data_IF_177375242833
#
_entry.id   IF_177375242833
#
_cell.length_a   1.000
_cell.length_b   1.000
_cell.length_c   1.000
_cell.angle_alpha   90.00
_cell.angle_beta   90.00
_cell.angle_gamma   90.00
#
_symmetry.space_group_name_H-M   'P 1'
#
loop_
_entity.id
_entity.type
_entity.pdbx_description
1 polymer ?
#
# COMPACT_ATOMS: atom_id res chain seq x y z
N UNK A 1 -8.82 8.95 -21.63
CA UNK A 1 -9.83 7.56 -21.47
C UNK A 1 -7.89 6.86 -20.17
N UNK A 2 -8.52 6.02 -19.27
CA UNK A 2 -7.95 5.48 -18.57
C UNK A 2 -7.92 3.87 -18.96
N UNK A 3 -7.06 3.46 -18.10
CA UNK A 3 -6.77 1.42 -18.18
C UNK A 3 -8.24 1.05 -16.79
N UNK A 4 -8.69 -0.35 -17.11
CA UNK A 4 -9.49 -0.82 -16.30
C UNK A 4 -7.69 -1.33 -15.12
N UNK A 5 -8.54 -1.22 -14.18
CA UNK A 5 -7.53 -1.49 -12.94
C UNK A 5 -8.07 -2.48 -12.05
N UNK A 6 -7.35 -3.67 -11.47
CA UNK A 6 -7.95 -4.45 -10.51
C UNK A 6 -6.71 -4.71 -9.56
N UNK A 7 -7.40 -4.31 -7.95
CA UNK A 7 -6.35 -4.49 -6.89
C UNK A 7 -6.51 -5.82 -5.95
N UNK A 8 -6.15 -6.55 -6.06
CA UNK A 8 -6.31 -7.95 -4.95
C UNK A 8 -5.42 -7.53 -3.92
N UNK A 9 -5.70 -8.26 -2.69
CA UNK A 9 -5.37 -8.48 -1.23
C UNK A 9 -5.28 -9.82 -1.38
N UNK A 10 -4.28 -10.29 0.04
CA UNK A 10 -3.93 -11.76 0.38
C UNK A 10 -5.07 -12.08 1.02
N UNK A 11 -5.94 -11.06 1.77
CA UNK A 11 -6.47 -11.52 2.57
C UNK A 11 -8.08 -11.37 2.55
N UNK A 12 -8.42 -10.80 1.36
CA UNK A 12 -10.06 -10.28 1.32
C UNK A 12 -10.55 -10.48 -0.42
N UNK A 13 -9.52 -11.15 -1.36
CA UNK A 13 -9.10 -11.33 -2.49
C UNK A 13 -9.47 -10.04 -3.37
N UNK A 14 -10.46 -9.23 -4.32
CA UNK A 14 -10.79 -8.57 -5.19
C UNK A 14 -11.22 -7.18 -4.39
N UNK A 15 -10.27 -6.70 -3.82
CA UNK A 15 -10.57 -5.16 -3.37
C UNK A 15 -11.02 -4.12 -4.09
N UNK A 16 -10.82 -3.55 -5.40
CA UNK A 16 -11.12 -2.69 -6.20
C UNK A 16 -11.20 -3.13 -7.88
N UNK A 17 -12.04 -3.22 -8.64
CA UNK A 17 -11.98 -3.47 -9.97
C UNK A 17 -12.78 -2.39 -10.76
N UNK A 18 -12.50 -1.71 -11.95
CA UNK A 18 -12.76 -0.54 -12.35
C UNK A 18 -12.14 0.59 -13.14
N UNK A 19 -12.44 1.02 -13.69
CA UNK A 19 -11.75 2.74 -14.62
C UNK A 19 -10.40 3.26 -13.32
N UNK A 20 -9.52 3.45 -14.04
CA UNK A 20 -8.36 4.32 -13.58
C UNK A 20 -7.45 5.09 -14.39
N UNK A 21 -7.36 6.36 -13.71
CA UNK A 21 -6.52 7.60 -14.70
C UNK A 21 -5.78 7.72 -13.38
N UNK A 22 -4.12 8.18 -14.07
CA UNK A 22 -2.97 8.55 -13.40
C UNK A 22 -2.80 8.10 -12.00
N UNK A 23 -2.58 6.62 -11.76
CA UNK A 23 -2.06 5.23 -11.25
C UNK A 23 -0.80 6.18 -10.72
N UNK A 24 -0.71 6.12 -9.66
CA UNK A 24 1.01 6.29 -8.71
C UNK A 24 1.06 4.84 -7.34
N UNK A 25 1.80 4.82 -8.16
CA UNK A 25 2.27 3.33 -7.50
C UNK A 25 3.56 3.62 -6.12
N UNK A 26 3.36 3.39 -4.63
CA UNK A 26 4.48 3.14 -3.85
C UNK A 26 5.73 2.29 -4.17
N UNK A 27 6.95 2.33 -4.37
CA UNK A 27 8.07 1.52 -4.38
C UNK A 27 9.13 2.28 -3.48
N UNK A 28 10.19 1.25 -3.07
CA UNK A 28 11.00 1.67 -1.75
C UNK A 28 11.71 2.21 -1.71
N UNK A 29 11.63 3.74 -2.85
CA UNK A 29 12.96 4.82 -3.04
C UNK A 29 11.93 6.13 -3.57
N UNK A 30 10.34 6.17 -3.28
CA UNK A 30 9.72 7.07 -3.79
C UNK A 30 8.79 6.49 -4.56
N UNK A 31 8.24 7.14 -5.72
CA UNK A 31 6.69 6.58 -5.88
C UNK A 31 6.92 6.39 -7.72
N UNK A 32 6.03 5.73 -8.06
CA UNK A 32 6.40 5.41 -9.46
C UNK A 32 4.62 5.90 -10.64
N UNK A 33 4.98 6.97 -11.54
CA UNK A 33 3.36 7.27 -11.79
C UNK A 33 3.27 6.39 -13.11
N UNK A 34 2.11 5.79 -13.25
CA UNK A 34 1.35 5.56 -15.00
C UNK A 34 0.57 5.78 -15.39
N UNK A 35 0.90 5.85 -16.29
CA UNK A 35 -0.60 6.81 -17.31
C UNK A 35 -1.19 6.02 -18.30
N UNK A 36 -2.01 6.07 -19.13
CA UNK A 36 -2.84 5.50 -20.08
C UNK A 36 -1.67 5.53 -21.43
N UNK A 37 -1.44 4.39 -21.67
CA UNK A 37 -1.22 4.17 -23.20
C UNK A 37 0.71 3.04 -22.54
N UNK A 38 0.68 3.49 -21.07
CA UNK A 38 2.06 3.22 -20.93
C UNK A 38 2.83 1.36 -21.32
N UNK A 39 3.70 1.21 -21.68
CA UNK A 39 4.74 0.07 -22.02
C UNK A 39 4.50 -0.78 -20.91
N UNK A 40 4.58 -2.29 -21.51
CA UNK A 40 4.34 -3.03 -20.08
C UNK A 40 5.21 -3.11 -19.36
N UNK A 41 5.32 -3.07 -18.08
CA UNK A 41 6.22 -3.12 -16.78
C UNK A 41 5.66 -4.01 -15.86
N UNK A 42 6.45 -4.35 -14.77
CA UNK A 42 6.02 -5.01 -13.54
C UNK A 42 6.88 -3.65 -12.25
N UNK A 43 6.09 -3.61 -11.66
CA UNK A 43 6.55 -2.77 -10.54
C UNK A 43 6.39 -3.50 -9.25
N UNK A 44 7.23 -3.59 -8.22
CA UNK A 44 7.75 -3.69 -7.11
C UNK A 44 7.11 -2.67 -6.52
N UNK A 45 6.09 -3.37 -5.59
CA UNK A 45 5.44 -1.92 -4.91
C UNK A 45 5.86 -2.66 -3.13
N UNK A 46 6.27 -1.25 -3.00
CA UNK A 46 6.62 -1.02 -1.26
C UNK A 46 5.65 -0.47 -0.69
N UNK A 47 4.83 -0.83 0.75
CA UNK A 47 4.05 -0.67 1.39
C UNK A 47 3.78 1.21 1.51
N UNK A 48 3.01 1.75 1.15
CA UNK A 48 2.45 2.99 0.95
C UNK A 48 1.24 3.33 0.71
N UNK A 49 1.21 4.51 0.21
CA UNK A 49 -0.07 5.47 -0.41
C UNK A 49 -0.22 4.58 -1.85
N UNK A 50 -1.32 3.70 -2.68
CA UNK A 50 -1.06 4.05 -3.79
C UNK A 50 -2.61 5.30 -4.43
N UNK A 51 -2.28 5.49 -4.95
CA UNK A 51 -3.10 6.69 -5.29
C UNK A 51 -3.59 6.21 -6.95
N UNK A 52 -4.68 6.56 -7.33
CA UNK A 52 -5.46 6.91 -8.37
C UNK A 52 -6.41 7.75 -8.50
N UNK A 53 -7.26 8.16 -9.99
CA UNK A 53 -8.20 9.53 -10.13
C UNK A 53 -9.15 8.23 -10.90
N UNK A 54 -10.50 8.41 -10.62
CA UNK A 54 -11.68 8.06 -11.37
C UNK A 54 -12.66 8.83 -11.15
N UNK A 55 -12.78 9.44 -12.82
CA UNK A 55 -14.01 10.88 -13.14
C UNK A 55 -13.59 12.09 -12.30
N UNK A 56 -12.13 12.13 -12.06
CA UNK A 56 -12.19 13.64 -11.57
C UNK A 56 -11.69 13.39 -10.01
N UNK A 57 -12.10 12.07 -9.50
CA UNK A 57 -11.34 12.34 -8.27
C UNK A 57 -10.59 11.33 -7.83
N UNK A 58 -10.20 11.25 -6.65
CA UNK A 58 -8.93 11.29 -6.05
C UNK A 58 -9.39 9.79 -5.01
N UNK A 59 -8.44 8.78 -5.52
CA UNK A 59 -8.90 7.64 -3.91
C UNK A 59 -7.34 7.43 -4.01
N UNK A 60 -7.69 7.22 -2.15
CA UNK A 60 -5.69 7.09 -2.05
C UNK A 60 -6.20 5.98 -0.98
N UNK A 61 -5.32 4.71 -1.63
CA UNK A 61 -5.73 3.26 -0.50
C UNK A 61 -3.92 3.09 0.05
N UNK A 62 -3.72 2.32 1.36
CA UNK A 62 -2.55 1.93 2.19
C UNK A 62 -2.72 0.65 1.45
N UNK A 63 -1.49 0.12 0.91
CA UNK A 63 -1.81 -1.16 0.38
C UNK A 63 -0.09 -1.63 1.04
N UNK A 64 0.30 -2.92 1.13
CA UNK A 64 1.14 -3.14 1.77
C UNK A 64 2.39 -3.96 0.50
N UNK A 65 3.59 -4.66 1.09
CA UNK A 65 4.08 -5.05 -0.59
C UNK A 65 3.39 -5.92 -1.41
N UNK A 66 3.95 -5.69 -2.49
CA UNK A 66 3.38 -6.86 -3.57
C UNK A 66 4.11 -6.08 -5.15
N UNK A 67 3.27 -6.70 -6.18
CA UNK A 67 3.79 -6.39 -7.28
C UNK A 67 2.40 -5.48 -7.87
N UNK A 68 2.69 -5.08 -9.07
CA UNK A 68 1.96 -4.59 -10.74
C UNK A 68 2.12 -5.17 -11.54
N UNK A 69 1.48 -5.47 -12.39
CA UNK A 69 1.47 -5.84 -13.69
C UNK A 69 0.97 -4.80 -14.30
N UNK A 70 1.22 -4.12 -15.48
CA UNK A 70 0.97 -2.64 -16.46
C UNK A 70 1.19 -2.60 -17.59
N UNK A 71 -0.02 -3.19 -18.22
CA UNK A 71 0.08 -3.32 -19.66
C UNK A 71 -0.95 -1.83 -20.11
N UNK A 72 -1.06 -2.09 -21.54
CA UNK A 72 -1.37 -0.54 -22.14
C UNK A 72 -3.31 -1.15 -22.21
N UNK A 73 -3.39 -2.00 -21.65
CA UNK A 73 -5.03 -2.40 -21.63
C UNK A 73 -5.15 -2.29 -20.19
N UNK A 74 -4.67 -2.62 -19.25
CA UNK A 74 -4.90 -3.09 -17.78
C UNK A 74 -3.85 -3.23 -17.25
N UNK A 75 -4.40 -2.92 -15.61
CA UNK A 75 -3.36 -2.84 -14.43
C UNK A 75 -3.92 -3.75 -13.13
N UNK A 76 -2.92 -4.72 -12.82
CA UNK A 76 -3.24 -5.63 -11.91
C UNK A 76 -2.24 -5.32 -11.07
N UNK A 77 -2.85 -5.34 -9.73
CA UNK A 77 -2.22 -4.82 -8.24
C UNK A 77 -2.64 -6.23 -7.53
N UNK A 78 -1.48 -6.84 -7.23
CA UNK A 78 -1.28 -7.65 -5.73
C UNK A 78 -0.59 -7.53 -5.10
N UNK A 79 -1.47 -7.02 -3.79
CA UNK A 79 -0.61 -6.82 -2.59
C UNK A 79 -1.04 -7.65 -1.43
N UNK A 80 0.13 -7.36 -0.10
CA UNK A 80 -0.25 -8.13 1.19
C UNK A 80 -2.14 -7.45 1.74
N UNK A 81 -1.98 -6.54 1.53
CA UNK A 81 -3.05 -5.65 2.41
C UNK A 81 -3.48 -4.89 1.41
N UNK A 82 -4.57 -4.51 1.57
CA UNK A 82 -5.28 -2.99 0.80
C UNK A 82 -6.10 -2.17 1.90
N UNK A 83 -6.10 -1.29 2.56
CA UNK A 83 -7.23 -0.58 3.38
C UNK A 83 -7.02 1.17 2.99
N UNK A 84 -8.46 1.45 3.13
CA UNK A 84 -8.67 2.97 3.18
C UNK A 84 -7.99 3.62 4.31
N UNK A 85 -7.30 4.63 4.23
CA UNK A 85 -6.47 5.35 4.95
C UNK A 85 -7.71 5.64 6.47
N UNK A 86 -8.69 6.11 5.87
CA UNK A 86 -10.16 6.80 6.52
C UNK A 86 -10.31 5.58 7.38
N UNK A 87 -10.50 4.26 7.11
CA UNK A 87 -10.98 2.95 7.96
C UNK A 87 -9.89 2.69 8.93
N UNK A 88 -8.56 2.72 9.07
CA UNK A 88 -7.59 2.73 9.72
C UNK A 88 -7.86 3.08 11.11
N UNK A 89 -7.70 2.01 12.25
CA UNK A 89 -8.00 2.30 13.32
C UNK A 89 -6.53 2.43 14.35
N UNK A 90 -6.40 3.95 14.40
CA UNK A 90 -5.79 4.69 15.13
C UNK A 90 -5.27 3.92 15.92
N UNK A 91 -5.97 3.66 17.39
CA UNK A 91 -5.71 3.09 18.36
C UNK A 91 -4.83 1.58 18.37
N UNK A 92 -5.43 1.16 17.57
CA UNK A 92 -4.79 0.07 17.35
C UNK A 92 -3.53 -0.26 16.62
N UNK A 93 -3.68 0.83 15.37
CA UNK A 93 -1.82 1.06 14.91
C UNK A 93 -0.72 1.32 16.42
N UNK A 94 -0.96 2.10 17.11
CA UNK A 94 -0.39 2.79 17.83
C UNK A 94 0.15 1.67 18.73
N UNK A 95 -0.97 0.85 19.07
CA UNK A 95 -0.17 -0.31 20.25
C UNK A 95 0.18 -1.30 19.47
N UNK A 96 -0.27 -1.54 17.80
CA UNK A 96 1.74 -2.41 17.23
C UNK A 96 2.49 -1.73 16.90
N UNK A 97 2.74 -0.36 17.26
CA UNK A 97 4.07 0.51 17.00
C UNK A 97 4.73 0.19 18.28
N UNK A 98 3.60 0.35 19.41
CA UNK A 98 4.36 -0.14 21.05
C UNK A 98 4.82 -1.29 21.13
N UNK A 99 4.46 -2.23 21.03
CA UNK A 99 4.49 -3.97 20.96
C UNK A 99 5.77 -4.06 19.45
N UNK A 100 6.10 -3.66 18.62
CA UNK A 100 7.15 -3.46 18.11
C UNK A 100 8.38 -3.38 18.60
N UNK A 101 8.36 -1.76 18.89
CA UNK A 101 9.19 -1.07 19.43
C UNK A 101 9.67 -2.34 20.90
N UNK A 102 9.40 -2.48 21.54
CA UNK A 102 9.45 -3.52 23.06
C UNK A 102 9.90 -4.98 22.43
N UNK A 103 9.49 -4.97 21.49
CA UNK A 103 10.32 -6.46 20.84
C UNK A 103 11.71 -6.22 20.37
N UNK A 104 12.02 -4.98 19.30
CA UNK A 104 13.43 -4.68 18.71
C UNK A 104 14.20 -4.39 20.56
N UNK A 105 13.78 -3.95 21.70
CA UNK A 105 14.14 -3.59 22.83
C UNK A 105 14.62 -5.09 23.74
N UNK A 106 14.05 -6.14 23.53
CA UNK A 106 14.50 -7.79 24.06
C UNK A 106 14.29 -8.61 22.96
N UNK A 107 14.94 -7.89 21.62
CA UNK A 107 15.59 -8.95 20.62
C UNK A 107 16.73 -10.32 21.14
N UNK A 108 16.47 -11.64 20.89
CA UNK A 108 17.60 -12.47 21.12
C UNK A 108 18.47 -13.19 19.66
N UNK A 109 17.64 -12.52 18.13
CA UNK A 109 17.91 -13.38 17.40
C UNK A 109 17.90 -12.12 16.06
N UNK A 110 18.63 -12.42 15.36
CA UNK A 110 18.43 -11.52 13.98
C UNK A 110 17.19 -11.82 13.42
N UNK A 111 16.67 -12.90 13.34
CA UNK A 111 15.26 -13.12 13.35
C UNK A 111 14.35 -12.72 13.44
N UNK A 112 14.52 -12.51 15.00
CA UNK A 112 13.48 -11.85 15.81
C UNK A 112 13.63 -10.06 15.56
N UNK A 113 14.97 -10.10 15.21
CA UNK A 113 14.84 -8.41 15.21
C UNK A 113 14.22 -7.59 13.35
N UNK A 114 14.52 -8.46 12.67
CA UNK A 114 13.67 -8.45 11.67
C UNK A 114 12.50 -8.29 11.22
N UNK A 115 12.04 -9.45 12.02
CA UNK A 115 10.65 -9.57 12.07
C UNK A 115 9.47 -8.49 12.86
N UNK A 116 10.50 -7.82 13.84
CA UNK A 116 9.93 -7.14 15.17
C UNK A 116 10.22 -5.26 13.92
N UNK A 117 11.22 -5.63 13.68
CA UNK A 117 11.61 -4.72 12.26
C UNK A 117 10.35 -4.07 10.98
N UNK A 118 10.02 -5.28 11.23
CA UNK A 118 9.09 -4.95 10.11
C UNK A 118 7.29 -4.46 10.23
N UNK A 119 7.16 -5.20 11.12
CA UNK A 119 6.04 -4.80 12.13
C UNK A 119 6.31 -3.43 12.25
N UNK A 120 7.37 -2.78 13.03
CA UNK A 120 7.34 -1.53 13.32
C UNK A 120 7.04 -0.71 11.84
N UNK A 121 8.00 -1.05 11.06
CA UNK A 121 7.59 -0.28 9.94
C UNK A 121 5.57 -0.36 9.26
N UNK A 122 5.42 -1.15 9.54
CA UNK A 122 4.18 -1.56 8.80
C UNK A 122 3.24 -0.35 9.95
N UNK A 123 3.11 -0.84 11.39
CA UNK A 123 2.33 0.32 12.04
C UNK A 123 2.81 1.67 12.04
N UNK A 124 4.48 2.40 11.78
CA UNK A 124 4.55 3.33 11.25
C UNK A 124 3.62 3.87 9.86
N UNK A 125 3.49 3.09 9.37
CA UNK A 125 3.01 3.63 7.95
C UNK A 125 1.71 4.05 8.46
N UNK A 126 0.94 3.18 8.65
CA UNK A 126 -0.37 3.06 9.50
C UNK A 126 -0.93 4.36 9.67
N UNK A 127 0.44 4.83 10.97
CA UNK A 127 -0.37 5.92 11.74
C UNK A 127 0.07 6.92 10.86
N UNK A 128 1.22 6.94 9.97
CA UNK A 128 1.32 8.28 9.23
C UNK A 128 -0.09 8.28 8.20
N UNK A 129 -0.51 7.44 7.96
CA UNK A 129 -1.88 7.31 6.99
C UNK A 129 -3.12 8.02 7.47
N UNK A 130 -3.06 7.22 8.75
CA UNK A 130 -4.17 7.98 9.38
C UNK A 130 -4.37 9.19 9.84
N UNK A 131 -3.12 9.57 10.32
CA UNK A 131 -3.00 11.06 10.56
C UNK A 131 -3.09 12.45 9.34
N UNK A 132 -2.84 11.83 8.44
CA UNK A 132 -2.33 12.47 6.83
C UNK A 132 -3.83 12.43 6.65
N UNK A 133 -4.76 11.06 6.30
CA UNK A 133 -6.18 11.54 6.34
C UNK A 133 -7.38 11.99 6.68
N UNK A 134 -7.13 11.82 8.10
CA UNK A 134 -8.33 12.11 9.30
C UNK A 134 -8.46 13.93 9.38
N UNK A 135 -9.21 13.83 9.44
CA UNK A 135 -10.01 15.57 9.61
C UNK A 135 -10.58 15.65 10.96
#
# INVERSE_FOLDING_TARGET
>A
VGSEMCIRDRSSGEYYQGDCEDLVLPISDGVYGIQAGHSPVLVAIHMGILHFEVNGESQDILVGDGIAEVTPAYVMVLVDSAERPEDIDKNRAEAARIRAEERLQHQQSMHEYYQSKIALDRAMQRLQAAAKYRR
#
